data_IF_715691378860
#
_entry.id   IF_715691378860
#
_cell.length_a   1.000
_cell.length_b   1.000
_cell.length_c   1.000
_cell.angle_alpha   90.00
_cell.angle_beta   90.00
_cell.angle_gamma   90.00
#
_symmetry.space_group_name_H-M   'P 1'
#
loop_
_entity.id
_entity.type
_entity.pdbx_description
1 polymer ?
#
# COMPACT_ATOMS: atom_id res chain seq x y z
N UNK A 1 -13.98 -2.71 31.92
CA UNK A 1 -12.45 -2.25 31.53
C UNK A 1 -12.32 -3.35 30.26
N UNK A 2 -12.21 -4.93 31.00
CA UNK A 2 -12.54 -5.92 30.28
C UNK A 2 -13.65 -6.64 29.33
N UNK A 3 -14.64 -5.87 29.52
CA UNK A 3 -16.16 -6.34 27.99
C UNK A 3 -15.34 -5.44 27.00
N UNK A 4 -15.11 -4.34 27.42
CA UNK A 4 -15.02 -3.41 25.62
C UNK A 4 -13.57 -3.94 25.41
N UNK A 5 -12.94 -4.73 25.75
CA UNK A 5 -11.68 -5.02 25.51
C UNK A 5 -11.61 -6.27 24.76
N UNK A 6 -12.71 -6.82 25.02
CA UNK A 6 -13.16 -8.03 24.03
C UNK A 6 -14.49 -8.32 23.07
N UNK A 7 -15.20 -7.26 23.37
CA UNK A 7 -16.32 -6.72 22.07
C UNK A 7 -14.91 -6.10 20.75
N UNK A 8 -14.27 -5.66 21.47
CA UNK A 8 -13.48 -4.59 20.21
C UNK A 8 -12.29 -5.88 19.66
N UNK A 9 -12.13 -6.56 20.40
CA UNK A 9 -10.79 -7.52 19.70
C UNK A 9 -11.77 -8.95 18.24
N UNK A 10 -12.79 -9.08 19.09
CA UNK A 10 -13.87 -10.00 18.04
C UNK A 10 -14.64 -8.83 16.67
N UNK A 11 -14.84 -7.79 16.81
CA UNK A 11 -15.31 -6.69 16.10
C UNK A 11 -13.83 -6.92 14.86
N UNK A 12 -12.49 -6.43 15.21
CA UNK A 12 -11.72 -6.75 14.64
C UNK A 12 -10.78 -8.37 13.97
N UNK A 13 -11.54 -8.85 14.51
CA UNK A 13 -11.31 -10.48 13.76
C UNK A 13 -12.51 -11.10 12.88
N UNK A 14 -13.30 -10.02 12.91
CA UNK A 14 -15.02 -10.67 12.17
C UNK A 14 -14.32 -10.78 10.61
N UNK A 15 -14.75 -12.12 9.48
CA UNK A 15 -14.53 -12.03 8.40
C UNK A 15 -15.25 -11.12 7.74
N UNK A 16 -16.43 -10.53 8.07
CA UNK A 16 -17.13 -9.59 7.29
C UNK A 16 -16.45 -8.17 7.41
N UNK A 17 -15.64 -8.00 8.49
CA UNK A 17 -15.15 -6.59 8.14
C UNK A 17 -13.94 -6.73 7.21
N UNK A 18 -13.01 -7.89 7.58
CA UNK A 18 -11.86 -8.19 6.84
C UNK A 18 -12.80 -7.99 5.39
N UNK A 19 -13.77 -8.46 4.97
CA UNK A 19 -14.18 -8.31 3.61
C UNK A 19 -14.69 -7.04 3.21
N UNK A 20 -14.98 -6.27 4.57
CA UNK A 20 -15.54 -4.73 3.74
C UNK A 20 -14.80 -3.55 3.36
N UNK A 21 -13.02 -3.51 4.46
CA UNK A 21 -12.42 -3.47 4.35
C UNK A 21 -11.36 -3.98 3.28
N UNK A 22 -11.45 -4.76 2.90
CA UNK A 22 -10.82 -5.33 1.30
C UNK A 22 -11.69 -5.23 0.10
N UNK A 23 -12.79 -4.97 0.43
CA UNK A 23 -13.30 -4.49 -0.83
C UNK A 23 -13.17 -2.52 -0.91
N UNK A 24 -13.47 -1.95 0.01
CA UNK A 24 -13.13 -0.64 0.37
C UNK A 24 -11.58 -0.36 -0.68
N UNK A 25 -10.78 -1.08 -0.20
CA UNK A 25 -9.19 -1.06 -0.80
C UNK A 25 -9.33 -1.42 -1.62
N UNK A 26 -9.61 -2.50 -2.61
CA UNK A 26 -10.08 -2.93 -3.81
C UNK A 26 -10.74 -1.26 -4.44
N UNK A 27 -11.94 -0.95 -4.15
CA UNK A 27 -12.28 0.35 -4.80
C UNK A 27 -11.50 1.24 -5.01
N UNK A 28 -10.50 1.76 -4.18
CA UNK A 28 -9.53 2.66 -3.84
C UNK A 28 -8.75 2.39 -5.17
N UNK A 29 -8.13 1.12 -5.03
CA UNK A 29 -6.89 1.04 -5.69
C UNK A 29 -7.56 1.00 -7.30
N UNK A 30 -8.83 0.52 -7.89
CA UNK A 30 -9.14 0.46 -8.87
C UNK A 30 -9.56 2.40 -9.46
N UNK A 31 -10.48 2.93 -8.84
CA UNK A 31 -10.19 4.79 -8.64
C UNK A 31 -9.05 5.03 -9.20
N UNK A 32 -7.86 4.88 -8.24
CA UNK A 32 -6.33 5.23 -8.82
C UNK A 32 -5.85 4.38 -10.00
N UNK A 33 -6.20 3.47 -10.46
CA UNK A 33 -5.73 2.85 -11.49
C UNK A 33 -6.63 4.15 -12.93
N UNK A 34 -7.69 4.37 -12.28
CA UNK A 34 -8.97 5.11 -13.47
C UNK A 34 -8.20 6.68 -13.65
N UNK A 35 -7.79 7.22 -12.59
CA UNK A 35 -7.30 8.54 -12.02
C UNK A 35 -5.94 8.46 -12.80
N UNK A 36 -4.88 7.46 -12.92
CA UNK A 36 -3.56 7.18 -13.56
C UNK A 36 -3.72 7.31 -15.22
N UNK A 37 -4.19 6.68 -15.34
CA UNK A 37 -5.15 6.66 -17.10
C UNK A 37 -5.22 7.97 -17.27
N UNK A 38 -6.10 8.90 -16.60
CA UNK A 38 -6.73 9.84 -17.22
C UNK A 38 -5.84 10.86 -17.10
N UNK A 39 -5.24 11.17 -16.29
CA UNK A 39 -4.57 12.34 -15.29
C UNK A 39 -2.71 12.34 -15.64
N UNK A 40 -2.47 11.09 -15.02
CA UNK A 40 -1.04 10.11 -15.23
C UNK A 40 -1.06 9.92 -13.53
N UNK A 41 0.09 9.43 -13.51
CA UNK A 41 0.53 8.41 -11.87
C UNK A 41 0.46 10.00 -10.78
N UNK A 42 1.18 11.13 -10.98
CA UNK A 42 1.34 12.12 -10.48
C UNK A 42 0.12 12.23 -10.18
N UNK A 43 -0.99 12.61 -10.18
CA UNK A 43 -2.37 12.90 -10.10
C UNK A 43 -3.43 11.94 -9.37
N UNK A 44 -2.85 10.31 -9.88
CA UNK A 44 -3.12 9.53 -8.62
C UNK A 44 -2.59 9.35 -7.82
N UNK A 45 -1.20 9.84 -7.32
CA UNK A 45 -0.97 9.82 -5.97
C UNK A 45 -1.47 10.71 -5.26
N UNK A 46 -1.61 12.45 -5.59
CA UNK A 46 -1.96 13.57 -4.82
C UNK A 46 -2.87 13.04 -4.14
N UNK A 47 -4.26 12.82 -5.08
CA UNK A 47 -5.36 12.68 -4.72
C UNK A 47 -5.62 11.12 -4.21
N UNK A 48 -5.32 10.17 -4.30
CA UNK A 48 -5.59 9.03 -3.75
C UNK A 48 -4.40 8.39 -2.35
N UNK A 49 -3.49 8.41 -3.14
CA UNK A 49 -1.63 7.53 -2.79
C UNK A 49 -1.96 8.67 -1.00
N UNK A 50 -1.70 10.05 -1.48
CA UNK A 50 -1.44 10.66 -0.29
C UNK A 50 -2.71 11.13 0.53
N UNK A 51 -4.05 10.59 0.17
CA UNK A 51 -4.90 10.73 1.24
C UNK A 51 -4.84 9.92 2.56
N UNK A 52 -5.12 10.56 3.37
CA UNK A 52 -5.16 10.26 4.83
C UNK A 52 -5.70 9.25 5.13
N UNK A 53 -7.21 9.16 4.39
CA UNK A 53 -7.72 7.74 4.43
C UNK A 53 -7.42 6.60 3.52
N UNK A 54 -6.71 6.50 2.45
CA UNK A 54 -5.78 5.92 2.32
C UNK A 54 -4.95 4.99 3.42
N UNK A 55 -3.99 5.60 3.99
CA UNK A 55 -3.12 5.24 4.62
C UNK A 55 -4.05 4.68 5.73
N UNK A 56 -5.05 5.45 6.44
CA UNK A 56 -5.89 5.11 7.39
C UNK A 56 -6.32 3.49 7.17
N UNK A 57 -6.93 3.31 5.75
CA UNK A 57 -7.91 2.26 5.59
C UNK A 57 -6.74 0.40 5.45
N UNK A 58 -5.17 1.10 4.75
CA UNK A 58 -4.59 0.40 4.93
C UNK A 58 -3.95 -0.11 6.03
N UNK A 59 -3.60 0.86 6.91
CA UNK A 59 -3.58 0.36 8.17
C UNK A 59 -4.36 -0.53 9.11
N UNK A 60 -5.82 -0.20 9.12
CA UNK A 60 -6.84 -1.01 9.43
C UNK A 60 -6.76 -2.21 8.76
N UNK A 61 -6.35 -2.95 7.39
CA UNK A 61 -6.04 -3.73 7.16
C UNK A 61 -4.93 -4.53 7.43
N UNK A 62 -3.88 -3.98 7.63
CA UNK A 62 -2.59 -4.44 8.69
C UNK A 62 -3.33 -5.35 9.65
N UNK A 63 -3.90 -4.24 10.78
CA UNK A 63 -4.16 -4.68 11.91
C UNK A 63 -4.85 -5.48 11.87
N UNK A 64 -6.27 -5.77 10.78
CA UNK A 64 -7.01 -6.72 11.13
C UNK A 64 -6.30 -7.91 10.30
N UNK A 65 -5.55 -8.11 9.67
CA UNK A 65 -4.71 -9.31 8.94
C UNK A 65 -3.69 -10.07 10.50
N UNK A 66 -3.00 -9.24 11.02
CA UNK A 66 -2.36 -9.50 12.05
C UNK A 66 -3.56 -10.00 13.41
N UNK A 67 -4.32 -9.34 13.63
CA UNK A 67 -4.87 -9.88 14.74
C UNK A 67 -5.58 -11.41 14.11
N UNK A 68 -6.47 -11.07 13.12
CA UNK A 68 -6.71 -12.90 12.45
C UNK A 68 -5.65 -13.70 12.69
N UNK A 69 -4.55 -13.47 12.14
CA UNK A 69 -3.56 -13.96 12.19
C UNK A 69 -3.54 -15.25 13.32
N UNK A 70 -3.34 -14.30 14.58
CA UNK A 70 -2.80 -14.23 16.31
C UNK A 70 -3.95 -14.93 16.77
N UNK A 71 -5.78 -14.56 16.44
CA UNK A 71 -6.52 -14.48 16.85
C UNK A 71 -7.26 -16.11 17.26
N UNK A 72 -6.79 -16.70 15.70
CA UNK A 72 -7.27 -17.76 15.13
C UNK A 72 -5.78 -19.13 15.15
N UNK A 73 -4.62 -18.70 15.87
CA UNK A 73 -3.82 -19.40 16.11
C UNK A 73 -3.27 -20.58 14.99
N UNK A 74 -2.86 -19.65 13.67
CA UNK A 74 -3.03 -20.34 13.09
C UNK A 74 -1.27 -21.39 12.77
N UNK A 75 -0.38 -20.42 13.66
CA UNK A 75 0.49 -21.35 13.68
C UNK A 75 0.50 -22.54 14.79
N UNK A 76 0.00 -22.50 15.94
CA UNK A 76 -0.51 -23.50 16.90
C UNK A 76 -1.11 -24.41 15.78
N UNK A 77 -1.87 -24.43 15.28
CA UNK A 77 -2.67 -25.57 14.98
C UNK A 77 -2.27 -25.76 13.10
N UNK A 78 -1.11 -25.50 13.23
CA UNK A 78 -0.34 -25.93 12.12
C UNK A 78 -0.77 -25.64 10.39
N UNK A 79 -1.44 -24.89 10.28
CA UNK A 79 -2.33 -24.53 9.24
C UNK A 79 -1.41 -23.22 8.35
N UNK A 80 -0.10 -24.06 8.06
CA UNK A 80 0.70 -22.78 7.77
C UNK A 80 0.53 -22.64 6.33
N UNK A 81 -0.21 -23.32 5.35
CA UNK A 81 -0.82 -21.81 4.03
C UNK A 81 -1.46 -21.07 4.37
N UNK A 82 -2.20 -21.44 5.14
CA UNK A 82 -3.28 -20.10 5.39
C UNK A 82 -2.61 -18.62 6.81
N UNK A 83 -1.53 -19.41 7.13
CA UNK A 83 -0.68 -18.73 7.80
C UNK A 83 0.19 -17.74 7.00
N UNK A 84 0.82 -18.38 5.82
CA UNK A 84 1.89 -17.85 4.57
C UNK A 84 0.59 -16.68 3.75
N UNK A 85 -0.55 -16.94 3.60
CA UNK A 85 -1.48 -16.18 2.99
C UNK A 85 -1.40 -14.90 3.89
N UNK A 86 -1.77 -14.89 5.47
CA UNK A 86 -1.68 -13.53 6.07
C UNK A 86 -0.63 -12.83 6.28
N UNK A 87 0.56 -13.80 6.50
CA UNK A 87 1.80 -13.00 6.35
C UNK A 87 2.26 -12.20 4.86
N UNK A 88 1.94 -12.76 3.79
CA UNK A 88 2.21 -12.37 2.61
C UNK A 88 1.14 -11.05 1.98
N UNK A 89 -0.13 -11.23 2.68
CA UNK A 89 -1.08 -9.82 2.44
C UNK A 89 0.13 -8.95 3.61
N UNK A 90 0.29 -9.10 4.59
CA UNK A 90 0.87 -8.12 5.41
C UNK A 90 1.81 -7.68 4.87
N UNK A 91 3.26 -8.25 4.16
CA UNK A 91 4.38 -7.91 3.63
C UNK A 91 3.95 -7.06 2.01
N UNK A 92 2.81 -7.46 1.35
CA UNK A 92 2.82 -6.46 0.38
C UNK A 92 2.21 -5.06 0.96
N UNK A 93 1.32 -5.01 1.73
CA UNK A 93 0.67 -3.94 2.10
C UNK A 93 1.40 -2.79 3.15
N UNK A 94 2.71 -3.38 3.90
CA UNK A 94 3.88 -2.93 4.37
C UNK A 94 4.94 -2.69 3.41
N UNK A 95 4.97 -3.49 2.31
CA UNK A 95 5.84 -2.93 1.30
C UNK A 95 5.11 -1.58 0.12
N UNK A 96 3.36 -1.21 0.20
CA UNK A 96 3.17 -0.72 -0.27
C UNK A 96 3.33 0.71 0.13
N UNK A 97 3.32 1.02 1.43
CA UNK A 97 3.27 1.47 2.84
C UNK A 97 4.62 2.23 2.77
N UNK A 98 5.60 1.69 2.63
CA UNK A 98 7.03 2.32 2.44
C UNK A 98 7.00 2.87 1.42
N UNK A 99 6.65 2.45 -0.01
CA UNK A 99 6.87 3.15 -1.20
C UNK A 99 6.07 3.84 -1.22
N UNK A 100 4.93 4.44 -0.68
CA UNK A 100 4.07 5.57 -0.69
C UNK A 100 4.98 6.05 0.25
N UNK A 101 5.54 6.59 1.15
CA UNK A 101 5.88 7.51 2.11
C UNK A 101 7.45 7.99 1.86
N UNK A 102 8.43 6.46 1.54
CA UNK A 102 10.05 6.72 0.97
C UNK A 102 9.55 7.12 -0.93
N UNK A 103 8.92 6.85 -1.50
CA UNK A 103 9.25 6.58 -2.98
C UNK A 103 9.13 7.89 -3.40
N UNK A 104 9.85 8.36 -4.22
CA UNK A 104 9.97 8.94 -5.42
C UNK A 104 9.87 8.79 -7.10
N UNK A 105 8.82 9.30 -7.74
CA UNK A 105 8.71 8.85 -9.23
C UNK A 105 9.34 10.34 -9.86
N UNK A 106 9.86 10.02 -10.93
CA UNK A 106 10.50 10.95 -11.81
C UNK A 106 10.09 10.41 -13.43
N UNK A 107 10.12 11.49 -14.29
CA UNK A 107 10.54 11.33 -15.99
C UNK A 107 11.86 12.06 -15.99
N UNK A 108 12.60 11.10 -16.68
CA UNK A 108 13.92 11.37 -17.47
C UNK A 108 13.38 11.51 -18.98
N UNK A 109 13.69 12.56 -19.86
CA UNK A 109 13.37 12.72 -21.37
C UNK A 109 15.00 12.61 -21.35
N UNK A 110 14.93 11.72 -22.37
CA UNK A 110 16.65 11.46 -23.09
C UNK A 110 16.43 11.35 -24.84
N UNK A 111 16.89 12.20 -24.95
CA UNK A 111 17.58 12.05 -26.40
C UNK A 111 18.23 11.48 -27.38
N UNK A 112 18.45 10.78 -28.66
CA UNK A 112 19.75 9.82 -28.87
C UNK A 112 20.85 10.55 -28.93
N UNK A 113 21.76 10.37 -28.15
CA UNK A 113 22.99 10.64 -28.07
C UNK A 113 23.27 11.28 -26.53
N UNK A 114 22.44 11.74 -26.07
CA UNK A 114 22.25 12.27 -24.97
C UNK A 114 22.76 11.91 -23.77
N UNK A 115 22.82 12.19 -22.39
CA UNK A 115 23.63 11.96 -21.49
C UNK A 115 22.63 12.50 -20.06
N UNK A 116 22.12 11.96 -19.57
CA UNK A 116 21.01 12.91 -18.23
C UNK A 116 21.39 12.02 -17.55
N UNK A 117 21.70 13.15 -16.65
CA UNK A 117 21.96 12.86 -15.32
C UNK A 117 20.99 13.17 -13.89
N UNK A 118 20.03 13.77 -14.50
CA UNK A 118 18.50 14.64 -14.01
C UNK A 118 17.60 13.89 -13.96
N UNK A 119 16.29 13.83 -13.23
CA UNK A 119 15.11 13.40 -13.43
C UNK A 119 14.28 14.45 -12.78
N UNK A 120 13.45 15.23 -13.78
CA UNK A 120 12.02 15.55 -13.58
C UNK A 120 11.12 14.94 -12.65
N UNK A 121 10.96 15.55 -11.39
CA UNK A 121 9.60 15.19 -10.62
C UNK A 121 8.81 16.45 -10.38
N UNK A 122 7.39 16.23 -10.08
CA UNK A 122 6.13 17.26 -10.58
C UNK A 122 6.81 18.53 -9.25
N UNK A 123 7.93 18.41 -8.55
CA UNK A 123 7.98 19.62 -7.59
C UNK A 123 9.91 20.28 -8.11
N UNK A 124 10.37 19.61 -8.55
CA UNK A 124 11.53 20.11 -8.50
C UNK A 124 12.78 19.02 -9.86
N UNK A 125 13.71 18.92 -10.09
CA UNK A 125 14.83 18.58 -10.75
C UNK A 125 15.51 17.71 -9.78
N UNK A 126 15.82 16.43 -9.98
CA UNK A 126 16.52 15.78 -8.82
C UNK A 126 17.75 15.04 -9.77
N UNK A 127 18.76 14.88 -8.89
CA UNK A 127 20.02 14.64 -9.39
C UNK A 127 20.27 13.43 -9.48
N UNK A 128 20.46 12.35 -10.63
CA UNK A 128 20.76 10.81 -9.94
C UNK A 128 21.88 10.74 -9.94
N UNK A 129 22.26 9.35 -9.15
CA UNK A 129 23.16 8.75 -8.90
C UNK A 129 23.94 8.26 -9.71
N UNK A 130 23.03 8.40 -10.69
CA UNK A 130 23.58 7.58 -11.83
C UNK A 130 23.35 8.37 -13.29
N UNK A 131 24.59 8.05 -14.59
CA UNK A 131 24.14 8.75 -15.80
C UNK A 131 23.81 7.79 -16.90
N UNK A 132 22.78 8.13 -17.40
CA UNK A 132 21.66 7.34 -18.45
C UNK A 132 21.88 8.09 -20.07
N UNK A 133 22.74 7.31 -20.71
CA UNK A 133 22.99 7.83 -22.21
C UNK A 133 22.16 6.43 -23.24
N UNK A 134 21.46 6.77 -24.18
CA UNK A 134 21.01 6.42 -25.61
C UNK A 134 21.76 6.03 -26.19
#
# INVERSE_FOLDING_TARGET
MKKVSSSLKAMFTSWKITLILLVHYVILLAAATFVEKAQGTAMAREIIYNNPLFYLLQFLLILNFCATAWQTRLWSQRKYGVLLLHISFIVILLGALVTNMFGFEGIVHIREGETVSHMRTTEDQRPLPFSIRL
#
